data_IF_255000498964
#
_entry.id   IF_255000498964
#
_cell.length_a   1.000
_cell.length_b   1.000
_cell.length_c   1.000
_cell.angle_alpha   90.00
_cell.angle_beta   90.00
_cell.angle_gamma   90.00
#
_symmetry.space_group_name_H-M   'P 1'
#
loop_
_entity.id
_entity.type
_entity.pdbx_description
1 polymer ?
#
# COMPACT_ATOMS: atom_id res chain seq x y z
N UNK A 1 46.89 18.17 28.83
CA UNK A 1 46.09 17.17 29.29
C UNK A 1 44.50 17.68 28.98
N UNK A 2 44.06 17.11 27.79
CA UNK A 2 42.22 17.64 27.87
C UNK A 2 41.53 16.97 26.81
N UNK A 3 41.52 15.45 26.67
CA UNK A 3 40.73 14.57 26.13
C UNK A 3 39.41 14.85 25.57
N UNK A 4 39.21 16.18 25.15
CA UNK A 4 37.65 16.65 24.92
C UNK A 4 37.43 16.35 23.36
N UNK A 5 38.33 15.18 22.35
CA UNK A 5 37.88 14.93 21.23
C UNK A 5 37.51 13.26 21.43
N UNK A 6 38.02 12.63 22.28
CA UNK A 6 37.32 11.37 22.94
C UNK A 6 36.07 11.00 22.93
N UNK A 7 35.05 11.98 23.48
CA UNK A 7 34.05 11.90 23.94
C UNK A 7 33.27 12.44 22.69
N UNK A 8 33.21 13.14 21.67
CA UNK A 8 32.17 13.40 20.54
C UNK A 8 32.10 12.28 19.55
N UNK A 9 32.96 11.02 18.88
CA UNK A 9 32.39 9.73 18.32
C UNK A 9 31.78 9.07 19.36
N UNK A 10 31.59 8.82 20.21
CA UNK A 10 30.99 8.06 21.10
C UNK A 10 29.40 8.68 21.22
N UNK A 11 29.39 9.96 21.91
CA UNK A 11 28.12 10.77 21.32
C UNK A 11 27.54 10.50 20.20
N UNK A 12 28.28 10.43 19.05
CA UNK A 12 27.27 10.29 17.82
C UNK A 12 26.55 8.87 17.41
N UNK A 13 27.46 7.95 17.96
CA UNK A 13 27.39 6.84 17.69
C UNK A 13 26.12 6.18 18.90
N UNK A 14 26.46 7.10 19.25
CA UNK A 14 25.00 6.71 20.94
C UNK A 14 23.81 7.41 20.40
N UNK A 15 23.64 8.29 19.87
CA UNK A 15 22.14 8.72 18.76
C UNK A 15 22.18 8.21 17.88
N UNK A 16 22.99 7.61 16.75
CA UNK A 16 22.41 6.24 16.00
C UNK A 16 21.84 5.49 16.20
N UNK A 17 22.10 4.94 17.03
CA UNK A 17 21.22 3.79 17.68
C UNK A 17 20.58 3.52 18.12
N UNK A 18 20.12 5.11 19.04
CA UNK A 18 18.63 5.73 19.37
C UNK A 18 17.87 5.99 18.07
N UNK A 19 18.24 5.68 16.37
CA UNK A 19 17.30 6.17 15.63
C UNK A 19 17.02 4.37 14.74
N UNK A 20 16.96 3.72 15.93
CA UNK A 20 16.57 1.99 15.60
C UNK A 20 14.73 2.43 14.43
N UNK A 21 14.65 2.44 13.31
CA UNK A 21 13.29 2.32 12.72
C UNK A 21 12.19 1.87 13.57
N UNK A 22 11.39 1.90 14.09
CA UNK A 22 10.26 0.65 14.69
C UNK A 22 10.18 -0.30 13.62
N UNK A 23 10.27 -1.43 14.42
CA UNK A 23 9.69 -2.60 13.50
C UNK A 23 8.36 -1.95 12.57
N UNK A 24 8.87 -1.73 11.24
CA UNK A 24 7.44 -1.26 10.64
C UNK A 24 7.21 -2.94 10.14
N UNK A 25 5.85 -3.13 11.22
CA UNK A 25 4.63 -4.24 10.94
C UNK A 25 4.43 -3.90 9.82
N UNK A 26 4.85 -4.39 8.71
CA UNK A 26 3.97 -4.72 7.60
C UNK A 26 2.80 -4.90 7.60
N UNK A 27 1.59 -4.08 7.55
CA UNK A 27 -0.08 -4.88 7.79
C UNK A 27 0.18 -5.39 6.20
N UNK A 28 0.54 -6.84 5.95
CA UNK A 28 1.02 -7.32 4.43
C UNK A 28 -0.16 -7.93 3.96
N UNK A 29 -1.39 -8.23 5.00
CA UNK A 29 -3.05 -8.40 4.61
C UNK A 29 -3.46 -7.39 3.38
N UNK A 30 -3.00 -6.26 3.13
CA UNK A 30 -3.52 -5.20 2.06
C UNK A 30 -3.01 -5.44 1.00
N UNK A 31 -1.33 -6.22 0.84
CA UNK A 31 -0.35 -6.14 0.00
C UNK A 31 -0.78 -7.95 -0.55
N UNK A 32 -0.91 -8.69 0.41
CA UNK A 32 -1.29 -9.78 -0.20
C UNK A 32 -2.37 -9.80 -0.93
N UNK A 33 -3.48 -9.19 -0.50
CA UNK A 33 -5.49 -9.12 -1.39
C UNK A 33 -4.31 -8.57 -2.54
N UNK A 34 -3.85 -7.74 -2.67
CA UNK A 34 -3.26 -7.16 -4.23
C UNK A 34 -3.04 -7.71 -5.04
N UNK A 35 -1.75 -8.46 -4.41
CA UNK A 35 -1.09 -9.19 -5.03
C UNK A 35 -1.94 -10.52 -5.38
N UNK A 36 -2.54 -11.19 -4.67
CA UNK A 36 -3.68 -11.78 -4.91
C UNK A 36 -4.67 -11.77 -6.08
N UNK A 37 -5.39 -10.58 -6.42
CA UNK A 37 -6.00 -9.79 -7.00
C UNK A 37 -5.38 -9.99 -8.68
N UNK A 38 -4.25 -10.10 -8.40
CA UNK A 38 -3.34 -9.39 -10.05
C UNK A 38 -2.99 -10.97 -10.35
N UNK A 39 -3.42 -12.27 -9.90
CA UNK A 39 -3.55 -13.08 -10.52
C UNK A 39 -4.71 -13.34 -11.74
N UNK A 40 -3.81 -13.59 -13.32
CA UNK A 40 -4.44 -13.61 -14.30
C UNK A 40 -5.41 -14.80 -14.35
N UNK A 41 -4.95 -16.46 -13.53
CA UNK A 41 -5.92 -16.95 -13.81
C UNK A 41 -7.28 -16.76 -12.07
N UNK A 42 -7.39 -15.83 -11.70
CA UNK A 42 -8.08 -15.26 -10.76
C UNK A 42 -7.62 -15.56 -9.49
N UNK A 43 -7.73 -14.81 -8.09
CA UNK A 43 -7.43 -14.82 -6.75
C UNK A 43 -7.91 -16.27 -6.25
N UNK A 44 -9.10 -16.80 -6.76
CA UNK A 44 -9.12 -18.01 -5.99
C UNK A 44 -8.56 -19.23 -6.65
N UNK A 45 -7.74 -19.39 -7.79
CA UNK A 45 -7.06 -20.16 -8.68
C UNK A 45 -5.39 -20.80 -7.48
N UNK A 46 -5.56 -19.82 -6.52
CA UNK A 46 -4.28 -20.17 -5.46
C UNK A 46 -4.47 -19.88 -4.15
N UNK A 47 -4.54 -21.35 -3.33
CA UNK A 47 -5.16 -21.56 -2.77
C UNK A 47 -4.52 -20.69 -0.93
N UNK A 48 -3.59 -20.45 -1.63
CA UNK A 48 -3.08 -19.25 -0.23
C UNK A 48 -3.74 -18.17 -0.43
N UNK A 49 -4.05 -17.87 -1.69
CA UNK A 49 -5.28 -16.53 -1.66
C UNK A 49 -6.98 -16.22 -1.37
N UNK A 50 -7.46 -17.47 -1.28
CA UNK A 50 -8.89 -17.55 -0.54
C UNK A 50 -8.88 -16.98 0.56
N UNK A 51 -8.31 -17.56 1.50
CA UNK A 51 -8.56 -17.04 3.19
C UNK A 51 -8.81 -15.23 3.16
N UNK A 52 -7.79 -14.67 2.89
CA UNK A 52 -7.28 -13.47 2.96
C UNK A 52 -8.04 -12.22 1.87
N UNK A 53 -8.35 -13.03 0.61
CA UNK A 53 -9.58 -12.13 -0.28
C UNK A 53 -11.31 -12.47 0.20
N UNK A 54 -11.29 -13.47 0.70
CA UNK A 54 -12.20 -13.29 1.52
C UNK A 54 -12.88 -12.27 2.68
N UNK A 55 -11.58 -12.69 3.31
CA UNK A 55 -11.76 -11.47 4.02
C UNK A 55 -11.50 -9.97 4.24
N UNK A 56 -10.80 -9.68 2.77
CA UNK A 56 -11.40 -8.50 2.34
C UNK A 56 -12.53 -8.01 1.59
N UNK A 57 -13.44 -9.48 1.05
CA UNK A 57 -14.92 -8.98 0.81
C UNK A 57 -15.57 -8.65 2.30
N UNK A 58 -15.70 -9.51 3.47
CA UNK A 58 -16.13 -9.21 4.16
C UNK A 58 -15.91 -7.75 4.85
N UNK A 59 -14.77 -7.18 4.98
CA UNK A 59 -14.99 -5.83 5.13
C UNK A 59 -15.74 -5.42 4.80
N UNK A 60 -15.54 -5.03 3.74
CA UNK A 60 -16.11 -3.62 2.71
C UNK A 60 -17.81 -4.30 2.70
N UNK A 61 -18.10 -5.56 2.95
CA UNK A 61 -19.29 -6.05 3.04
C UNK A 61 -19.97 -5.19 4.61
N UNK A 62 -19.00 -5.15 5.86
CA UNK A 62 -19.40 -4.09 6.74
C UNK A 62 -18.89 -2.82 6.58
N UNK A 63 -19.48 -2.56 5.23
CA UNK A 63 -19.01 -0.76 4.83
C UNK A 63 -17.59 -0.52 5.65
N UNK A 64 -16.39 -1.54 5.74
CA UNK A 64 -15.18 -1.00 5.99
C UNK A 64 -14.52 -0.92 4.96
N UNK A 65 -13.53 0.01 4.53
CA UNK A 65 -12.08 0.53 3.79
C UNK A 65 -11.69 -0.91 3.07
N UNK A 66 -11.39 -0.59 1.98
CA UNK A 66 -10.14 -1.91 0.90
C UNK A 66 -9.12 -1.48 1.91
N UNK A 67 -8.82 -2.60 2.45
CA UNK A 67 -7.39 -3.05 2.58
C UNK A 67 -6.25 -2.31 1.84
N UNK A 68 -5.48 -1.82 2.96
CA UNK A 68 -4.19 -0.46 1.73
C UNK A 68 -3.24 -1.38 2.17
N UNK A 69 -2.29 -1.10 0.58
CA UNK A 69 -1.35 -1.45 0.30
C UNK A 69 -0.12 -0.25 0.28
N UNK A 70 0.45 0.04 1.42
CA UNK A 70 1.02 1.62 1.29
C UNK A 70 1.89 1.17 0.39
N UNK A 71 3.22 -0.06 -0.43
CA UNK A 71 3.88 -0.16 -1.34
C UNK A 71 3.09 0.12 -2.38
N UNK A 72 2.01 -0.29 -3.25
CA UNK A 72 1.51 -0.33 -3.93
C UNK A 72 1.49 1.69 -4.45
N UNK A 73 1.52 2.57 -3.46
CA UNK A 73 1.70 3.85 -3.94
C UNK A 73 0.16 4.31 -4.53
N UNK A 74 -0.84 3.42 -4.12
CA UNK A 74 -2.18 3.79 -4.49
C UNK A 74 -3.00 4.12 -2.87
N UNK A 75 -3.54 5.43 -3.24
CA UNK A 75 -3.94 6.70 -2.45
C UNK A 75 -5.25 5.99 -1.66
N UNK A 76 -5.20 5.09 -1.15
CA UNK A 76 -6.67 4.55 -0.48
C UNK A 76 -7.50 5.78 0.76
N UNK A 77 -7.49 7.19 0.69
CA UNK A 77 -7.67 8.28 1.52
C UNK A 77 -9.34 8.64 1.04
N UNK A 78 -10.42 8.04 2.33
CA UNK A 78 -11.89 8.05 1.99
C UNK A 78 -12.35 9.84 2.24
N UNK A 79 -11.28 10.43 2.58
CA UNK A 79 -11.77 12.08 3.19
C UNK A 79 -11.49 12.57 1.55
N UNK A 80 -10.47 12.59 0.35
CA UNK A 80 -10.63 13.18 -0.81
C UNK A 80 -11.88 12.69 -1.74
N UNK A 81 -12.92 12.48 -1.76
CA UNK A 81 -13.84 11.85 -2.88
C UNK A 81 -13.95 13.38 -3.28
N UNK A 82 -13.52 14.59 -3.38
CA UNK A 82 -13.75 15.50 -4.48
C UNK A 82 -12.42 15.97 -5.08
N UNK A 83 -11.75 15.16 -5.28
CA UNK A 83 -10.48 15.37 -6.71
C UNK A 83 -10.90 14.48 -7.73
N UNK A 84 -12.14 15.30 -8.67
CA UNK A 84 -12.63 14.37 -9.77
C UNK A 84 -11.07 14.46 -10.36
N UNK A 85 -10.79 12.75 -10.51
CA UNK A 85 -9.63 12.26 -11.53
C UNK A 85 -10.12 12.98 -13.00
N UNK A 86 -9.89 14.03 -13.70
CA UNK A 86 -10.51 14.33 -14.91
C UNK A 86 -9.34 13.57 -15.84
N UNK A 87 -9.81 11.83 -16.59
CA UNK A 87 -9.19 10.93 -17.16
C UNK A 87 -8.95 11.97 -18.20
N UNK A 88 -8.18 13.47 -18.12
CA UNK A 88 -7.45 13.59 -19.46
C UNK A 88 -6.15 12.67 -19.92
N UNK A 89 -6.39 12.30 -20.91
CA UNK A 89 -4.90 11.58 -21.69
C UNK A 89 -3.92 12.53 -21.53
N UNK A 90 -2.62 12.24 -21.78
CA UNK A 90 -1.83 13.05 -21.49
C UNK A 90 -1.19 14.12 -22.62
N UNK A 91 -2.19 13.94 -23.71
CA UNK A 91 -2.61 15.15 -24.54
C UNK A 91 -4.13 16.22 -24.14
N UNK A 92 -4.78 15.80 -23.21
CA UNK A 92 -5.75 16.93 -23.23
C UNK A 92 -6.88 16.58 -23.87
N UNK A 93 -6.74 15.68 -24.91
CA UNK A 93 -8.10 16.04 -25.83
C UNK A 93 -8.83 14.39 -25.69
N UNK A 94 -7.86 13.73 -25.36
CA UNK A 94 -8.64 11.97 -25.53
C UNK A 94 -9.24 11.54 -24.43
N UNK A 95 -11.10 11.30 -24.92
CA UNK A 95 -11.35 10.26 -24.22
C UNK A 95 -11.56 9.17 -24.13
N UNK A 96 -11.10 8.06 -23.33
CA UNK A 96 -11.15 6.74 -23.40
C UNK A 96 -12.47 6.32 -23.84
N UNK A 97 -12.73 5.53 -24.72
CA UNK A 97 -14.09 4.51 -24.20
C UNK A 97 -13.97 3.68 -23.29
N UNK A 98 -15.34 3.61 -22.79
CA UNK A 98 -15.63 2.49 -21.75
C UNK A 98 -15.07 0.77 -22.42
N UNK A 99 -13.81 0.86 -21.94
CA UNK A 99 -13.68 -0.52 -22.11
C UNK A 99 -14.29 -1.94 -21.87
N UNK A 100 -15.23 -2.44 -23.25
CA UNK A 100 -16.21 -3.80 -22.66
C UNK A 100 -15.25 -5.14 -22.20
N UNK A 101 -15.28 -5.07 -20.37
CA UNK A 101 -15.02 -6.05 -19.81
C UNK A 101 -15.56 -7.44 -19.60
N UNK A 102 -15.62 -8.36 -20.22
CA UNK A 102 -16.41 -8.94 -20.11
C UNK A 102 -16.66 -9.81 -18.48
N UNK A 103 -17.77 -9.24 -17.66
CA UNK A 103 -17.66 -10.01 -16.11
C UNK A 103 -17.63 -11.56 -16.48
N UNK A 104 -16.58 -12.55 -15.51
CA UNK A 104 -17.08 -13.49 -15.35
C UNK A 104 -18.50 -14.27 -14.85
#
# INVERSE_FOLDING_TARGET
MRPRHLFAPLAILATLMALSPAPARADTFGCIVLLCMLNPQGWASVPYCVPPVQKAFALVASRRPWPQCPEANMPGQPDKADESTDILGQDGTTRVPPGNSPAP
#
